data_IF_204942057551
#
_entry.id   IF_204942057551
#
_cell.length_a   1.000
_cell.length_b   1.000
_cell.length_c   1.000
_cell.angle_alpha   90.00
_cell.angle_beta   90.00
_cell.angle_gamma   90.00
#
_symmetry.space_group_name_H-M   'P 1'
#
loop_
_entity.id
_entity.type
_entity.pdbx_description
1 polymer ?
#
# COMPACT_ATOMS: atom_id res chain seq x y z
N UNK A 1 -35.36 -22.79 -8.76
CA UNK A 1 -34.91 -21.28 -9.56
C UNK A 1 -33.10 -22.25 -9.70
N UNK A 2 -32.87 -22.94 -10.79
CA UNK A 2 -31.84 -22.64 -10.80
C UNK A 2 -30.59 -22.04 -11.31
N UNK A 3 -29.37 -21.98 -10.23
CA UNK A 3 -28.63 -20.80 -10.81
C UNK A 3 -27.61 -20.93 -11.88
N UNK A 4 -28.06 -19.28 -12.08
CA UNK A 4 -27.55 -18.86 -13.44
C UNK A 4 -26.28 -18.53 -13.47
N UNK A 5 -25.47 -19.17 -14.41
CA UNK A 5 -24.14 -19.28 -14.84
C UNK A 5 -23.23 -17.93 -14.37
N UNK A 6 -22.12 -17.82 -14.30
CA UNK A 6 -21.55 -16.68 -13.77
C UNK A 6 -21.66 -15.71 -15.13
N UNK A 7 -21.96 -14.73 -15.06
CA UNK A 7 -21.54 -14.02 -16.59
C UNK A 7 -20.41 -13.31 -16.76
N UNK A 8 -20.34 -13.87 -17.40
CA UNK A 8 -17.87 -13.38 -17.78
C UNK A 8 -18.56 -11.94 -18.32
N UNK A 9 -18.05 -10.81 -17.85
CA UNK A 9 -17.95 -9.80 -18.63
C UNK A 9 -17.40 -9.87 -19.49
N UNK A 10 -17.50 -9.38 -20.36
CA UNK A 10 -16.53 -8.98 -22.16
C UNK A 10 -16.18 -7.45 -21.71
N UNK A 11 -15.02 -7.33 -21.71
CA UNK A 11 -14.39 -5.98 -21.48
C UNK A 11 -14.03 -5.55 -22.89
N UNK A 12 -14.20 -4.44 -22.99
CA UNK A 12 -14.23 -3.60 -24.08
C UNK A 12 -13.13 -2.19 -23.80
N UNK A 13 -12.13 -2.28 -24.61
CA UNK A 13 -10.74 -1.41 -24.33
C UNK A 13 -11.16 -0.56 -25.52
N UNK A 14 -11.35 0.84 -25.40
CA UNK A 14 -11.57 1.81 -26.40
C UNK A 14 -10.15 1.51 -27.74
N UNK A 15 -9.71 1.85 -28.37
CA UNK A 15 -8.78 2.14 -29.21
C UNK A 15 -8.05 3.11 -28.95
N UNK A 16 -8.68 4.07 -28.39
CA UNK A 16 -7.92 5.71 -28.06
C UNK A 16 -7.96 5.28 -26.70
N UNK A 17 -7.66 4.75 -25.82
CA UNK A 17 -7.81 4.69 -24.45
C UNK A 17 -5.86 4.90 -23.99
N UNK A 18 -5.83 6.34 -23.38
CA UNK A 18 -4.89 6.59 -23.13
C UNK A 18 -4.42 6.26 -21.89
N UNK A 19 -3.02 5.98 -21.65
CA UNK A 19 -2.74 5.47 -19.95
C UNK A 19 -2.42 6.53 -19.87
N UNK A 20 -2.68 6.87 -18.24
CA UNK A 20 -2.22 8.30 -17.76
C UNK A 20 -1.61 7.77 -16.20
N UNK A 21 0.03 8.23 -16.74
CA UNK A 21 0.83 8.16 -15.03
C UNK A 21 -0.04 8.98 -14.00
N UNK A 22 0.45 8.38 -13.09
CA UNK A 22 0.44 8.73 -12.04
C UNK A 22 1.46 8.01 -10.57
N UNK A 23 1.96 8.79 -9.63
CA UNK A 23 3.18 8.73 -8.78
C UNK A 23 2.25 8.86 -7.33
N UNK A 24 1.24 9.34 -7.58
CA UNK A 24 1.23 9.72 -6.15
C UNK A 24 -0.84 9.56 -6.32
N UNK A 25 -1.28 9.10 -4.94
CA UNK A 25 -3.13 9.33 -5.14
C UNK A 25 -3.04 9.93 -3.72
N UNK A 26 -3.74 10.95 -3.69
CA UNK A 26 -4.91 11.38 -2.54
C UNK A 26 -6.04 10.99 -2.29
N UNK A 27 -6.29 9.73 -1.12
CA UNK A 27 -7.77 8.83 -0.75
C UNK A 27 -8.72 9.88 0.04
N UNK A 28 -9.86 10.44 -0.74
CA UNK A 28 -10.83 11.29 0.32
C UNK A 28 -12.10 10.65 0.48
N UNK A 29 -12.70 10.50 0.99
CA UNK A 29 -14.33 9.81 1.46
C UNK A 29 -15.37 10.37 1.80
N UNK A 30 -16.40 10.20 1.41
CA UNK A 30 -18.10 10.50 2.26
C UNK A 30 -18.82 9.03 2.70
N UNK A 31 -19.53 8.67 3.33
CA UNK A 31 -20.19 7.72 3.80
C UNK A 31 -20.48 7.31 2.65
N UNK A 32 -20.86 7.64 1.36
CA UNK A 32 -21.32 7.12 -0.08
C UNK A 32 -20.06 6.43 -0.46
N UNK A 33 -19.38 7.69 -1.02
CA UNK A 33 -18.24 7.50 -2.07
C UNK A 33 -16.47 7.37 -1.36
N UNK A 34 -15.96 6.69 -2.03
CA UNK A 34 -14.28 7.17 -2.08
C UNK A 34 -14.30 7.39 -3.33
N UNK A 35 -13.09 8.53 -3.33
CA UNK A 35 -12.59 9.36 -3.90
C UNK A 35 -10.98 9.29 -4.15
N UNK A 36 -10.62 9.29 -5.30
CA UNK A 36 -9.44 8.52 -5.71
C UNK A 36 -8.94 9.40 -6.68
N UNK A 37 -7.96 10.70 -6.21
CA UNK A 37 -7.22 11.60 -7.30
C UNK A 37 -5.68 11.37 -7.05
N UNK A 38 -5.50 10.69 -8.69
CA UNK A 38 -4.10 10.37 -8.68
C UNK A 38 -3.56 11.59 -9.25
N UNK A 39 -2.35 11.58 -9.23
CA UNK A 39 -1.27 12.90 -9.03
C UNK A 39 -0.03 12.83 -9.65
N UNK A 40 0.46 13.33 -10.68
CA UNK A 40 1.26 13.18 -10.93
C UNK A 40 2.33 14.88 -10.23
N UNK A 41 3.77 14.15 -9.55
CA UNK A 41 4.56 15.34 -8.97
C UNK A 41 5.93 14.76 -10.35
N UNK A 42 6.34 15.79 -10.45
CA UNK A 42 6.95 16.36 -11.22
C UNK A 42 8.17 16.92 -10.54
N UNK A 43 9.62 16.30 -11.00
CA UNK A 43 10.92 17.17 -10.15
C UNK A 43 10.88 18.43 -10.57
N UNK A 44 11.14 19.57 -10.08
CA UNK A 44 11.35 20.71 -9.87
C UNK A 44 9.97 21.60 -10.29
N UNK A 45 8.82 20.68 -10.64
CA UNK A 45 7.28 21.87 -10.35
C UNK A 45 6.81 21.50 -8.96
N UNK A 46 6.74 22.56 -7.97
CA UNK A 46 6.38 22.42 -6.65
C UNK A 46 4.80 22.43 -6.69
N UNK A 47 3.92 22.24 -8.34
CA UNK A 47 2.64 21.72 -7.82
C UNK A 47 2.66 20.55 -8.63
N UNK A 48 1.66 20.05 -7.71
CA UNK A 48 0.78 18.69 -7.95
C UNK A 48 -0.11 18.92 -8.89
N UNK A 49 -0.22 17.85 -10.22
CA UNK A 49 -1.57 17.62 -10.27
C UNK A 49 -2.35 16.70 -10.49
N UNK A 50 -3.43 16.79 -10.43
CA UNK A 50 -4.49 15.80 -10.38
C UNK A 50 -4.06 15.10 -11.87
N UNK A 51 -4.12 14.37 -12.09
CA UNK A 51 -4.54 13.78 -13.83
C UNK A 51 -6.05 13.06 -13.93
N UNK A 52 -6.12 12.30 -12.76
CA UNK A 52 -7.36 11.56 -12.93
C UNK A 52 -8.00 11.41 -11.61
N UNK A 53 -9.08 11.57 -11.81
CA UNK A 53 -10.37 10.92 -10.05
C UNK A 53 -11.24 9.97 -10.37
N UNK A 54 -10.99 8.65 -9.90
CA UNK A 54 -11.96 8.02 -10.05
C UNK A 54 -12.80 8.13 -8.69
N UNK A 55 -13.72 8.05 -8.43
CA UNK A 55 -15.06 7.29 -7.52
C UNK A 55 -15.80 5.99 -7.66
N UNK A 56 -15.66 5.84 -6.53
CA UNK A 56 -16.19 4.34 -6.23
C UNK A 56 -16.91 4.34 -5.12
N UNK A 57 -18.14 3.74 -4.56
CA UNK A 57 -18.80 2.99 -3.76
C UNK A 57 -17.98 2.21 -2.48
N UNK A 58 -18.10 2.85 -1.36
CA UNK A 58 -17.02 1.86 -0.23
C UNK A 58 -16.95 0.85 -0.67
N UNK A 59 -18.03 -0.08 -0.70
CA UNK A 59 -17.86 -1.71 -1.41
C UNK A 59 -17.58 -2.34 -2.83
N UNK A 60 -17.22 -1.00 -3.80
CA UNK A 60 -16.28 -1.63 -5.00
C UNK A 60 -14.83 -0.66 -4.64
N UNK A 61 -14.52 0.00 -3.90
CA UNK A 61 -13.58 0.59 -3.43
C UNK A 61 -12.54 -0.63 -2.34
N UNK A 62 -13.45 -1.52 -1.36
CA UNK A 62 -12.94 -2.76 -0.77
C UNK A 62 -12.81 -3.97 -1.97
N UNK A 63 -13.20 -4.14 -2.81
CA UNK A 63 -13.13 -5.39 -4.02
C UNK A 63 -12.25 -5.21 -4.45
N UNK A 64 -11.69 -3.48 -4.90
CA UNK A 64 -10.81 -2.96 -5.64
C UNK A 64 -9.17 -3.84 -4.41
N UNK A 65 -9.35 -2.98 -3.26
CA UNK A 65 -8.22 -3.27 -2.84
C UNK A 65 -7.87 -4.85 -2.55
N UNK A 66 -8.95 -5.71 -2.55
CA UNK A 66 -8.56 -7.17 -2.19
C UNK A 66 -7.69 -7.56 -3.62
N UNK A 67 -8.35 -6.71 -4.65
CA UNK A 67 -7.93 -7.36 -6.24
C UNK A 67 -6.34 -7.20 -6.34
N UNK A 68 -5.76 -5.70 -5.78
CA UNK A 68 -5.07 -4.98 -5.79
C UNK A 68 -3.71 -5.51 -5.10
N UNK A 69 -4.43 -5.79 -3.54
CA UNK A 69 -3.13 -6.79 -2.99
C UNK A 69 -3.01 -8.07 -3.95
N UNK A 70 -3.86 -8.95 -3.83
CA UNK A 70 -3.67 -10.18 -4.44
C UNK A 70 -2.72 -10.33 -5.70
N UNK A 71 -2.94 -8.73 -6.61
CA UNK A 71 -1.93 -8.84 -7.60
C UNK A 71 -0.79 -8.18 -7.54
N UNK A 72 -0.37 -7.76 -6.17
CA UNK A 72 1.08 -6.85 -6.01
C UNK A 72 1.54 -8.29 -5.31
N UNK A 73 0.79 -9.19 -4.18
CA UNK A 73 1.77 -10.55 -3.57
C UNK A 73 2.29 -11.35 -4.68
N UNK A 74 1.20 -11.51 -6.04
CA UNK A 74 1.73 -12.06 -7.18
C UNK A 74 2.90 -11.40 -8.10
N UNK A 75 2.90 -10.23 -8.20
CA UNK A 75 4.14 -9.66 -8.43
C UNK A 75 5.29 -10.11 -7.58
N UNK A 76 5.47 -9.12 -6.24
CA UNK A 76 6.66 -9.69 -5.73
C UNK A 76 7.22 -10.87 -5.84
N UNK A 77 6.20 -11.91 -5.80
CA UNK A 77 6.18 -13.76 -5.68
C UNK A 77 7.23 -13.93 -6.97
N UNK A 78 6.82 -13.65 -7.88
CA UNK A 78 7.61 -13.10 -9.08
C UNK A 78 8.83 -12.34 -9.22
N UNK A 79 9.31 -11.44 -9.02
CA UNK A 79 10.33 -10.19 -9.32
C UNK A 79 11.08 -9.78 -7.87
N UNK A 80 10.45 -10.17 -6.86
CA UNK A 80 11.11 -9.88 -4.94
C UNK A 80 10.27 -8.94 -4.83
N UNK A 81 10.02 -8.38 -3.47
CA UNK A 81 9.89 -7.31 -2.55
C UNK A 81 9.95 -6.17 -3.33
N UNK A 82 8.69 -5.29 -3.23
CA UNK A 82 8.60 -3.74 -3.31
C UNK A 82 8.98 -3.06 -2.04
N UNK A 83 10.39 -2.93 -2.55
CA UNK A 83 11.19 -1.67 -1.71
C UNK A 83 10.75 -0.56 -1.32
N UNK A 84 9.82 -0.09 -0.52
CA UNK A 84 8.85 0.78 0.04
C UNK A 84 10.03 2.32 0.37
N UNK A 85 10.21 3.59 0.31
CA UNK A 85 11.11 4.37 0.86
C UNK A 85 11.02 4.39 2.39
N UNK A 86 11.56 4.15 3.15
CA UNK A 86 11.82 4.80 4.68
C UNK A 86 10.67 5.65 5.26
N UNK A 87 9.66 4.91 5.51
CA UNK A 87 8.67 5.70 6.45
C UNK A 87 9.12 7.24 7.32
N UNK A 88 8.51 7.74 7.50
CA UNK A 88 9.56 8.94 8.48
C UNK A 88 9.21 8.34 10.14
N UNK A 89 10.07 7.82 10.70
CA UNK A 89 9.50 7.23 12.06
C UNK A 89 8.75 7.64 12.61
N UNK A 90 7.75 7.03 13.44
CA UNK A 90 6.93 8.24 14.21
C UNK A 90 7.39 7.99 15.42
N UNK A 91 6.95 8.97 15.83
CA UNK A 91 7.02 10.11 17.23
C UNK A 91 7.61 8.95 18.15
N UNK A 92 5.99 7.36 18.40
CA UNK A 92 6.70 6.97 19.34
C UNK A 92 8.11 5.42 18.81
N UNK A 93 7.99 5.53 17.71
CA UNK A 93 9.17 4.50 17.23
C UNK A 93 10.52 5.24 17.68
N UNK A 94 10.94 6.45 17.68
CA UNK A 94 11.60 7.20 18.21
C UNK A 94 12.07 7.50 19.67
N UNK A 95 10.99 7.23 20.75
CA UNK A 95 10.60 7.21 22.06
C UNK A 95 11.16 6.27 22.59
N UNK A 96 10.21 4.73 22.01
CA UNK A 96 10.23 3.63 22.35
C UNK A 96 11.44 2.37 22.25
N UNK A 97 11.84 3.01 20.75
CA UNK A 97 13.41 2.31 19.98
C UNK A 97 14.46 1.96 21.25
N UNK A 98 14.33 2.83 22.09
CA UNK A 98 15.73 2.24 22.81
C UNK A 98 15.54 1.43 23.87
N UNK A 99 14.53 0.71 24.55
CA UNK A 99 13.87 -0.11 25.25
C UNK A 99 14.26 -1.67 24.48
N UNK A 100 14.86 -2.29 24.24
CA UNK A 100 15.92 -3.52 24.15
C UNK A 100 16.45 -3.84 25.21
N UNK A 101 15.59 -4.72 26.14
CA UNK A 101 15.81 -4.85 27.60
C UNK A 101 17.17 -5.75 27.35
N UNK A 102 18.23 -5.73 28.32
CA UNK A 102 19.55 -6.50 28.67
C UNK A 102 18.60 -7.05 29.55
N UNK A 103 18.35 -7.85 29.47
CA UNK A 103 18.05 -9.57 30.36
C UNK A 103 18.48 -10.74 29.37
N UNK A 104 19.71 -11.30 29.52
CA UNK A 104 20.18 -12.33 29.63
C UNK A 104 21.89 -12.42 29.89
N UNK A 105 22.13 -12.08 30.89
CA UNK A 105 23.71 -12.01 31.33
C UNK A 105 23.82 -12.50 32.92
N UNK A 106 23.19 -13.64 33.11
CA UNK A 106 23.47 -14.23 34.33
C UNK A 106 24.54 -15.20 34.51
N UNK A 107 25.91 -15.05 35.34
CA UNK A 107 26.31 -16.29 36.07
C UNK A 107 26.83 -17.08 35.36
N UNK A 108 28.04 -17.43 35.41
CA UNK A 108 29.00 -18.50 36.08
C UNK A 108 30.26 -18.32 36.06
N UNK A 109 30.81 -17.44 37.11
CA UNK A 109 32.47 -17.47 36.91
C UNK A 109 32.84 -17.78 38.17
N UNK A 110 33.19 -19.06 37.94
CA UNK A 110 33.57 -19.99 39.44
C UNK A 110 34.67 -20.61 39.66
N UNK A 111 35.44 -19.78 40.57
CA UNK A 111 36.98 -20.15 41.20
C UNK A 111 38.09 -19.77 40.55
N UNK A 112 39.48 -18.87 40.90
CA UNK A 112 39.65 -19.12 42.13
C UNK A 112 40.72 -17.85 42.99
N UNK A 113 40.73 -17.47 43.95
CA UNK A 113 41.71 -16.64 44.85
C UNK A 113 42.77 -17.45 45.07
N UNK A 114 44.01 -17.32 44.70
CA UNK A 114 45.43 -17.69 44.95
C UNK A 114 45.81 -19.01 45.90
#
# INVERSE_FOLDING_TARGET
MQPQPPRKLQLEIPANLNGVYANAVIVSHTYSEIVLDFIQIAPNDPRARVQTRVVMTPANAKLFLQALGTNLERFEAAHGEIKLPPQPASLADQLFGGIKSEEGKSEADGGQPQ
#
